data_IF_642685854117
#
_entry.id   IF_642685854117
#
_cell.length_a   1.000
_cell.length_b   1.000
_cell.length_c   1.000
_cell.angle_alpha   90.00
_cell.angle_beta   90.00
_cell.angle_gamma   90.00
#
_symmetry.space_group_name_H-M   'P 1'
#
loop_
_entity.id
_entity.type
_entity.pdbx_description
1 polymer ?
#
# COMPACT_ATOMS: atom_id res chain seq x y z
N UNK A 1 -9.41 -15.00 -45.52
CA UNK A 1 -9.00 -13.66 -44.93
C UNK A 1 -7.32 -13.95 -45.25
N UNK A 2 -6.79 -13.24 -45.85
CA UNK A 2 -5.15 -13.34 -45.79
C UNK A 2 -4.31 -13.22 -44.87
N UNK A 3 -3.95 -13.81 -44.22
CA UNK A 3 -2.94 -14.09 -43.53
C UNK A 3 -1.51 -13.09 -43.59
N UNK A 4 -0.85 -12.41 -42.87
CA UNK A 4 -0.10 -11.20 -43.08
C UNK A 4 1.26 -11.88 -43.78
N UNK A 5 2.26 -11.64 -44.83
CA UNK A 5 2.84 -11.55 -45.52
C UNK A 5 4.50 -12.12 -44.79
N UNK A 6 3.96 -11.19 -43.44
CA UNK A 6 5.29 -11.28 -42.15
C UNK A 6 5.17 -12.74 -41.29
N UNK A 7 3.94 -13.49 -41.57
CA UNK A 7 3.80 -14.40 -40.35
C UNK A 7 4.70 -16.04 -41.33
N UNK A 8 4.27 -15.45 -42.55
CA UNK A 8 5.17 -16.74 -43.73
C UNK A 8 6.73 -16.81 -43.78
N UNK A 9 7.49 -15.61 -43.11
CA UNK A 9 8.55 -15.67 -43.28
C UNK A 9 9.66 -15.98 -42.38
N UNK A 10 8.89 -16.15 -40.55
CA UNK A 10 8.94 -16.60 -39.71
C UNK A 10 9.42 -18.28 -39.79
N UNK A 11 8.16 -19.19 -40.42
CA UNK A 11 8.06 -20.53 -40.64
C UNK A 11 9.48 -20.69 -41.51
N UNK A 12 10.46 -20.69 -42.12
CA UNK A 12 11.52 -20.77 -43.47
C UNK A 12 12.84 -20.31 -42.86
N UNK A 13 13.14 -20.27 -41.46
CA UNK A 13 14.52 -20.36 -40.75
C UNK A 13 14.45 -21.28 -39.69
N UNK A 14 13.48 -22.20 -39.86
CA UNK A 14 13.81 -23.52 -38.64
C UNK A 14 14.13 -24.65 -39.77
N UNK A 15 15.96 -25.06 -39.24
CA UNK A 15 15.73 -26.28 -39.84
C UNK A 15 15.04 -27.54 -39.57
N UNK A 16 15.22 -28.22 -41.03
CA UNK A 16 14.00 -29.45 -40.93
C UNK A 16 15.00 -30.45 -39.94
N UNK A 17 15.60 -30.42 -39.22
CA UNK A 17 16.01 -31.81 -38.55
C UNK A 17 15.63 -32.00 -37.56
N UNK A 18 14.77 -31.23 -36.91
CA UNK A 18 14.15 -31.57 -35.32
C UNK A 18 13.07 -31.98 -35.02
N UNK A 19 12.74 -32.87 -35.66
CA UNK A 19 11.55 -34.05 -35.57
C UNK A 19 12.09 -34.89 -34.99
N UNK A 20 12.53 -34.49 -33.76
CA UNK A 20 12.75 -35.11 -32.53
C UNK A 20 11.99 -34.38 -31.24
N UNK A 21 10.57 -35.47 -30.83
CA UNK A 21 10.07 -35.97 -29.92
C UNK A 21 9.64 -34.43 -28.84
N UNK A 22 8.27 -34.27 -29.62
CA UNK A 22 7.46 -33.00 -28.95
C UNK A 22 7.82 -33.03 -27.38
N UNK A 23 8.50 -34.08 -26.15
CA UNK A 23 8.32 -34.21 -24.96
C UNK A 23 9.37 -33.60 -24.67
N UNK A 24 11.22 -33.86 -25.47
CA UNK A 24 11.99 -33.32 -25.14
C UNK A 24 12.45 -31.85 -25.61
N UNK A 25 11.46 -31.33 -26.35
CA UNK A 25 10.97 -29.42 -26.15
C UNK A 25 10.90 -28.97 -25.38
N UNK A 26 9.52 -29.84 -25.07
CA UNK A 26 8.75 -29.65 -23.48
C UNK A 26 9.40 -29.77 -22.21
N UNK A 27 10.38 -30.61 -22.06
CA UNK A 27 11.61 -30.52 -21.13
C UNK A 27 12.75 -29.35 -20.90
N UNK A 28 13.08 -28.90 -22.31
CA UNK A 28 13.61 -27.97 -22.27
C UNK A 28 13.23 -26.65 -22.24
N UNK A 29 12.13 -26.33 -22.64
CA UNK A 29 11.24 -25.62 -22.74
C UNK A 29 10.87 -25.52 -20.76
N UNK A 30 10.73 -26.09 -19.90
CA UNK A 30 10.45 -26.54 -18.90
C UNK A 30 11.66 -26.01 -18.15
N UNK A 31 12.58 -26.86 -19.13
CA UNK A 31 13.89 -26.51 -18.43
C UNK A 31 14.57 -24.92 -18.30
N UNK A 32 14.47 -24.15 -19.05
CA UNK A 32 14.31 -22.65 -19.45
C UNK A 32 13.23 -21.69 -18.16
N UNK A 33 12.02 -22.01 -18.20
CA UNK A 33 11.32 -21.83 -17.62
C UNK A 33 11.73 -22.12 -15.95
N UNK A 34 12.29 -22.93 -15.35
CA UNK A 34 12.46 -23.45 -14.49
C UNK A 34 13.39 -22.55 -13.94
N UNK A 35 14.65 -22.64 -14.74
CA UNK A 35 15.64 -21.69 -14.66
C UNK A 35 15.59 -19.97 -15.08
N UNK A 36 14.57 -19.99 -15.58
CA UNK A 36 14.43 -18.12 -15.70
C UNK A 36 13.30 -17.40 -14.46
N UNK A 37 12.72 -18.75 -13.62
CA UNK A 37 11.68 -19.37 -12.68
C UNK A 37 12.67 -18.83 -11.43
N UNK A 38 13.59 -19.43 -11.34
CA UNK A 38 14.82 -19.18 -10.23
C UNK A 38 15.40 -17.65 -10.31
N UNK A 39 14.55 -16.99 -10.42
CA UNK A 39 14.55 -15.42 -10.28
C UNK A 39 13.99 -15.40 -8.96
N UNK A 40 14.96 -15.09 -8.12
CA UNK A 40 14.81 -14.07 -7.08
C UNK A 40 13.56 -14.83 -6.20
N UNK A 41 13.47 -14.79 -4.87
CA UNK A 41 12.75 -14.33 -3.72
C UNK A 41 11.24 -13.62 -4.37
N UNK A 42 9.92 -13.54 -4.24
CA UNK A 42 9.31 -12.48 -3.81
C UNK A 42 10.08 -11.95 -3.05
N UNK A 43 10.55 -10.20 -3.05
CA UNK A 43 11.01 -9.57 -2.35
C UNK A 43 9.38 -8.92 -2.45
N UNK A 44 9.18 -9.21 -1.01
CA UNK A 44 8.27 -8.57 -0.56
C UNK A 44 8.28 -6.97 -0.71
N UNK A 45 7.23 -6.54 -1.72
CA UNK A 45 7.97 -4.92 -2.03
C UNK A 45 7.57 -4.14 -1.04
N UNK A 46 8.62 -3.52 -0.57
CA UNK A 46 8.91 -2.56 0.78
C UNK A 46 7.89 -1.47 0.56
N UNK A 47 6.80 -1.07 0.83
CA UNK A 47 5.72 -0.02 0.99
C UNK A 47 7.40 1.50 1.22
N UNK A 48 6.69 2.17 0.09
CA UNK A 48 7.09 3.41 0.39
C UNK A 48 6.96 4.62 1.61
N UNK A 49 8.10 4.54 2.44
CA UNK A 49 7.99 5.15 3.75
C UNK A 49 8.19 3.96 4.99
N UNK A 50 7.64 2.79 4.69
CA UNK A 50 8.06 1.74 6.12
C UNK A 50 9.47 1.22 5.98
N UNK A 51 10.23 1.91 6.77
CA UNK A 51 11.38 2.12 7.30
C UNK A 51 12.00 1.35 8.27
N UNK A 52 10.71 -0.08 8.77
CA UNK A 52 11.02 -1.18 9.63
C UNK A 52 10.57 -2.54 9.08
N UNK A 53 9.68 -2.21 7.78
CA UNK A 53 9.29 -2.94 7.16
C UNK A 53 8.18 -4.15 7.91
N UNK A 54 7.37 -3.52 8.96
CA UNK A 54 6.75 -3.88 9.66
C UNK A 54 5.19 -3.75 9.12
N UNK A 55 5.00 -3.11 7.69
CA UNK A 55 3.62 -3.34 7.10
C UNK A 55 2.64 -2.06 7.44
N UNK A 56 3.18 -0.82 8.11
CA UNK A 56 3.00 -0.08 8.70
C UNK A 56 3.75 1.23 8.10
N UNK A 57 3.36 3.06 8.32
CA UNK A 57 3.60 3.77 8.24
C UNK A 57 3.64 4.62 9.46
N UNK A 58 4.22 4.88 10.43
CA UNK A 58 4.25 4.85 11.81
C UNK A 58 5.09 6.24 12.18
N UNK A 59 4.75 6.53 13.74
CA UNK A 59 5.96 6.78 14.01
C UNK A 59 7.79 6.47 14.33
N UNK A 60 7.42 4.98 14.40
CA UNK A 60 8.78 4.33 14.45
C UNK A 60 9.55 4.38 13.15
N UNK A 61 9.02 4.28 12.32
CA UNK A 61 9.93 5.16 10.82
C UNK A 61 10.11 6.43 10.64
N UNK A 62 9.36 7.31 11.24
CA UNK A 62 9.85 9.14 11.47
C UNK A 62 11.14 9.09 12.50
N UNK A 63 10.91 8.00 13.27
CA UNK A 63 12.43 7.90 14.18
C UNK A 63 13.85 7.01 13.58
N UNK A 64 13.32 5.98 12.84
CA UNK A 64 14.20 5.92 11.88
C UNK A 64 15.02 6.62 11.12
N UNK A 65 14.19 6.97 10.13
CA UNK A 65 14.42 8.52 8.91
C UNK A 65 14.88 9.70 10.28
N UNK A 66 14.72 9.82 11.30
CA UNK A 66 15.91 10.58 11.86
C UNK A 66 16.63 10.17 12.02
N UNK A 67 17.13 9.19 13.03
CA UNK A 67 18.25 8.49 13.00
C UNK A 67 19.36 8.40 11.60
N UNK A 68 18.79 8.24 10.08
CA UNK A 68 19.67 8.26 9.50
C UNK A 68 20.02 9.59 9.37
N UNK A 69 19.22 10.61 9.47
CA UNK A 69 19.51 11.90 8.84
C UNK A 69 20.56 12.57 9.77
N UNK A 70 20.71 12.30 10.88
CA UNK A 70 21.80 12.26 12.30
C UNK A 70 22.84 11.36 12.18
N UNK A 71 22.82 10.46 11.19
CA UNK A 71 23.96 9.29 10.79
C UNK A 71 24.22 8.27 11.81
N UNK A 72 23.24 8.19 12.80
CA UNK A 72 23.24 7.29 13.58
C UNK A 72 22.73 5.70 13.43
N UNK A 73 22.07 5.68 11.88
CA UNK A 73 21.86 4.54 11.01
C UNK A 73 22.08 4.47 9.90
N UNK A 74 22.44 3.54 9.28
CA UNK A 74 22.64 3.27 7.72
C UNK A 74 21.91 2.30 6.96
N UNK A 75 21.16 3.08 5.60
CA UNK A 75 20.00 2.75 5.14
C UNK A 75 20.94 1.94 4.43
N UNK A 76 20.18 0.42 3.74
CA UNK A 76 20.97 -0.21 2.44
C UNK A 76 20.14 0.72 1.15
N UNK A 77 20.11 -0.40 0.38
CA UNK A 77 19.42 0.54 -1.30
C UNK A 77 18.62 0.88 -1.39
N UNK A 78 17.59 -0.75 -0.76
CA UNK A 78 16.21 -0.60 -1.04
C UNK A 78 15.54 0.58 0.10
N UNK A 79 15.79 0.17 1.18
CA UNK A 79 15.92 1.57 2.20
C UNK A 79 16.04 2.70 2.16
N UNK A 80 16.55 2.86 1.40
CA UNK A 80 16.80 4.37 0.68
C UNK A 80 15.71 5.21 -0.48
N UNK A 81 15.55 3.93 -1.18
CA UNK A 81 14.52 4.32 -2.10
C UNK A 81 12.98 4.31 -1.21
N UNK A 82 12.97 3.48 -0.23
CA UNK A 82 11.94 3.64 0.59
C UNK A 82 11.51 4.67 1.40
N UNK A 83 12.82 5.56 1.69
CA UNK A 83 13.24 6.68 2.65
C UNK A 83 12.72 8.02 1.62
N UNK A 84 13.12 7.85 0.26
CA UNK A 84 12.76 9.05 -0.46
C UNK A 84 11.75 9.26 -0.90
N UNK A 85 10.76 9.90 0.34
CA UNK A 85 9.29 10.20 -0.32
C UNK A 85 8.88 10.86 -1.26
N UNK A 86 9.88 12.23 -1.66
CA UNK A 86 9.72 13.25 -2.91
C UNK A 86 10.18 12.56 -3.99
N UNK A 87 11.22 11.59 -4.14
CA UNK A 87 11.43 10.88 -5.46
C UNK A 87 12.85 12.25 -6.06
N UNK A 88 12.88 12.91 -5.24
CA UNK A 88 14.13 13.70 -5.59
C UNK A 88 15.48 13.64 -6.05
N UNK A 89 16.07 12.04 -5.34
CA UNK A 89 17.21 10.53 -5.21
C UNK A 89 17.91 11.61 -3.76
N UNK A 90 17.64 12.27 -3.07
CA UNK A 90 17.91 12.64 -2.03
C UNK A 90 17.07 12.64 -0.66
N UNK A 91 18.11 11.42 0.28
CA UNK A 91 17.19 11.73 1.58
C UNK A 91 17.76 12.99 2.32
N UNK A 92 16.66 13.57 2.69
CA UNK A 92 16.70 14.94 3.47
C UNK A 92 16.08 15.24 4.84
N UNK A 93 15.80 16.28 5.04
CA UNK A 93 14.45 16.63 5.89
C UNK A 93 13.26 17.12 4.92
N UNK A 94 13.11 17.33 3.48
CA UNK A 94 11.89 17.17 2.91
C UNK A 94 11.19 15.89 3.63
N UNK A 95 11.97 14.44 3.37
CA UNK A 95 11.54 13.29 3.16
C UNK A 95 10.68 13.02 5.06
N UNK A 96 11.42 13.33 5.71
CA UNK A 96 11.03 14.00 7.09
C UNK A 96 9.87 14.76 7.28
N UNK A 97 10.07 15.58 6.80
CA UNK A 97 8.63 16.37 6.87
C UNK A 97 7.36 15.54 6.36
N UNK A 98 7.54 15.01 5.33
CA UNK A 98 6.54 14.79 4.34
C UNK A 98 6.39 13.48 5.23
N UNK A 99 7.01 12.27 5.33
CA UNK A 99 6.40 11.38 6.43
C UNK A 99 5.99 11.97 8.21
N UNK A 100 6.27 12.57 8.69
CA UNK A 100 5.54 13.86 9.46
C UNK A 100 3.79 13.83 9.29
N UNK A 101 3.77 14.69 7.79
CA UNK A 101 2.74 14.73 7.46
C UNK A 101 1.51 13.50 7.26
N UNK A 102 2.06 12.99 6.93
CA UNK A 102 1.56 11.23 6.56
C UNK A 102 1.06 10.92 7.77
N UNK A 103 1.91 10.80 8.98
CA UNK A 103 1.71 10.18 10.11
C UNK A 103 0.72 10.75 10.78
N UNK A 104 0.65 11.89 10.54
CA UNK A 104 0.24 12.89 11.39
C UNK A 104 -1.50 12.92 10.79
N UNK A 105 -1.68 13.34 9.61
CA UNK A 105 -2.88 13.01 9.16
C UNK A 105 -3.81 11.94 9.11
N UNK A 106 -2.77 10.45 9.31
CA UNK A 106 -3.32 9.19 9.98
C UNK A 106 -4.29 9.43 11.21
N UNK A 107 -2.93 10.01 11.71
CA UNK A 107 -3.69 10.23 12.94
C UNK A 107 -4.89 11.09 13.64
N UNK A 108 -4.62 12.16 12.91
CA UNK A 108 -6.25 12.84 13.11
C UNK A 108 -7.34 12.03 12.46
N UNK A 109 -7.29 11.40 11.60
CA UNK A 109 -8.95 10.91 10.86
C UNK A 109 -8.71 10.15 12.45
N UNK A 110 -7.99 8.94 13.05
CA UNK A 110 -8.57 7.76 13.66
C UNK A 110 -8.87 8.61 15.18
N UNK A 111 -7.88 10.09 16.05
CA UNK A 111 -8.50 11.04 16.95
C UNK A 111 -9.77 11.06 16.36
N UNK A 112 -10.64 11.65 15.48
CA UNK A 112 -11.98 12.38 15.18
C UNK A 112 -12.30 11.09 15.01
N UNK A 113 -12.38 9.81 14.67
CA UNK A 113 -13.58 8.93 14.92
C UNK A 113 -13.56 8.78 16.19
N UNK A 114 -12.58 8.26 17.09
CA UNK A 114 -12.49 7.92 18.12
C UNK A 114 -13.46 9.14 18.88
N UNK A 115 -13.50 10.34 18.96
CA UNK A 115 -14.14 11.35 19.49
C UNK A 115 -15.73 11.31 18.95
N UNK A 116 -15.59 11.41 17.56
CA UNK A 116 -17.38 11.08 17.29
C UNK A 116 -18.01 9.82 17.52
N UNK A 117 -17.22 8.69 18.07
CA UNK A 117 -17.78 7.16 18.25
C UNK A 117 -18.06 7.44 19.88
N UNK A 118 -17.32 8.18 20.58
CA UNK A 118 -17.64 8.39 22.12
C UNK A 118 -18.80 8.92 22.25
N UNK A 119 -19.02 10.31 21.13
CA UNK A 119 -20.24 10.90 21.51
C UNK A 119 -21.30 10.29 20.88
N UNK A 120 -21.49 9.45 19.84
CA UNK A 120 -22.31 8.72 19.43
C UNK A 120 -22.95 7.77 20.04
N UNK A 121 -22.24 6.72 21.34
CA UNK A 121 -22.52 6.10 22.16
C UNK A 121 -23.11 6.49 23.56
N UNK A 122 -22.59 8.22 23.78
CA UNK A 122 -23.07 8.71 24.46
C UNK A 122 -24.53 8.96 24.77
N UNK A 123 -24.94 9.58 23.34
CA UNK A 123 -25.93 9.71 22.51
C UNK A 123 -27.07 8.73 22.35
N UNK A 124 -26.33 7.70 22.63
CA UNK A 124 -27.38 6.34 22.25
C UNK A 124 -27.49 6.05 23.56
N UNK A 125 -26.48 5.54 24.67
CA UNK A 125 -27.04 5.37 25.85
C UNK A 125 -28.11 6.21 26.41
N UNK A 126 -27.87 7.56 26.13
CA UNK A 126 -29.23 8.51 26.81
C UNK A 126 -30.55 8.40 26.24
N UNK A 127 -30.30 8.20 24.72
CA UNK A 127 -31.71 7.86 24.21
C UNK A 127 -31.98 6.51 24.85
N UNK A 128 -31.71 5.43 24.90
CA UNK A 128 -31.93 3.94 25.48
C UNK A 128 -32.82 4.13 26.90
N UNK A 129 -32.19 5.19 27.57
CA UNK A 129 -32.38 5.63 29.12
C UNK A 129 -33.81 6.56 29.51
N UNK A 130 -34.21 6.95 27.66
CA UNK A 130 -35.05 7.85 27.80
C UNK A 130 -34.61 9.15 28.08
N UNK A 131 -33.53 9.38 28.27
CA UNK A 131 -32.99 10.57 28.18
C UNK A 131 -32.97 11.67 27.43
N UNK A 132 -33.29 11.82 25.93
CA UNK A 132 -32.95 12.11 24.86
C UNK A 132 -33.53 11.47 23.82
N UNK A 133 -34.95 11.89 23.93
CA UNK A 133 -36.13 11.17 22.77
C UNK A 133 -36.69 12.11 22.03
N UNK A 134 -36.22 13.97 22.61
CA UNK A 134 -37.20 14.79 21.33
C UNK A 134 -36.58 14.88 20.43
N UNK A 135 -37.50 15.37 19.47
CA UNK A 135 -37.22 15.36 17.67
C UNK A 135 -35.84 15.81 17.91
N UNK A 136 -35.83 16.83 18.42
CA UNK A 136 -34.09 17.51 18.25
C UNK A 136 -32.63 16.59 18.69
N UNK A 137 -32.98 15.62 20.00
CA UNK A 137 -32.32 14.53 19.92
C UNK A 137 -32.05 13.48 19.45
N UNK A 138 -32.68 13.27 18.60
CA UNK A 138 -32.78 12.50 17.48
C UNK A 138 -32.11 12.44 16.14
N UNK A 139 -32.37 14.09 15.78
CA UNK A 139 -31.91 15.02 14.92
C UNK A 139 -30.22 14.86 15.07
N UNK A 140 -30.08 15.36 16.20
CA UNK A 140 -28.59 15.19 16.99
C UNK A 140 -27.77 14.01 16.68
N UNK A 141 -28.35 12.66 16.92
CA UNK A 141 -28.15 11.46 16.99
C UNK A 141 -27.67 11.13 15.38
N UNK A 142 -28.39 11.22 14.88
CA UNK A 142 -28.68 11.24 12.98
C UNK A 142 -27.25 11.99 12.73
N UNK A 143 -27.25 13.32 13.09
CA UNK A 143 -26.20 13.88 12.67
C UNK A 143 -24.46 13.50 12.63
N UNK A 144 -24.45 13.51 14.15
CA UNK A 144 -22.92 12.48 14.94
C UNK A 144 -23.13 11.31 13.86
N UNK A 145 -24.10 10.32 13.89
CA UNK A 145 -24.14 8.94 13.16
C UNK A 145 -23.47 9.42 11.55
N UNK A 146 -23.80 10.54 11.10
CA UNK A 146 -23.63 10.84 9.37
C UNK A 146 -22.16 11.18 9.93
N UNK A 147 -21.65 11.70 10.41
CA UNK A 147 -19.95 12.73 10.67
C UNK A 147 -19.31 11.33 10.89
N UNK A 148 -20.11 10.70 11.77
CA UNK A 148 -19.11 9.26 12.03
C UNK A 148 -18.98 8.21 10.92
N UNK A 149 -19.60 7.88 9.95
CA UNK A 149 -19.62 7.26 8.87
C UNK A 149 -18.90 7.96 7.97
N UNK A 150 -18.94 8.97 8.03
CA UNK A 150 -17.75 10.11 6.88
C UNK A 150 -16.41 9.27 7.59
N UNK A 151 -16.36 10.38 8.85
CA UNK A 151 -14.63 10.52 9.53
C UNK A 151 -14.52 8.81 9.18
N UNK A 152 -15.02 7.46 9.52
CA UNK A 152 -13.99 6.15 9.15
C UNK A 152 -14.46 5.80 7.76
N UNK A 153 -15.11 6.82 6.63
CA UNK A 153 -14.70 6.88 5.22
C UNK A 153 -13.52 7.28 5.11
N UNK A 154 -13.19 8.00 5.33
CA UNK A 154 -12.25 8.86 4.94
C UNK A 154 -11.02 8.28 5.95
N UNK A 155 -11.06 7.63 6.62
CA UNK A 155 -9.89 6.80 8.05
C UNK A 155 -9.70 5.46 6.66
N UNK A 156 -10.54 4.96 6.25
CA UNK A 156 -10.43 3.98 5.14
C UNK A 156 -9.91 4.08 3.98
N UNK A 157 -10.03 5.49 3.47
CA UNK A 157 -9.59 5.38 2.18
C UNK A 157 -8.47 6.00 2.13
N UNK A 158 -8.45 6.56 3.34
CA UNK A 158 -6.09 6.59 3.60
C UNK A 158 -5.59 5.36 3.53
N UNK A 159 -6.41 4.17 4.09
CA UNK A 159 -5.21 2.88 3.74
C UNK A 159 -5.84 2.19 2.94
N UNK A 160 -6.90 2.54 1.63
CA UNK A 160 -6.89 1.91 0.64
C UNK A 160 -6.05 2.52 -0.55
N UNK A 161 -5.70 3.52 -0.62
CA UNK A 161 -4.99 4.19 -1.63
C UNK A 161 -3.85 3.68 -1.36
N UNK A 162 -3.38 2.86 -0.74
CA UNK A 162 -1.99 2.12 -0.71
C UNK A 162 -1.93 0.65 -1.22
N UNK A 163 -2.55 0.12 -2.20
CA UNK A 163 -2.57 -1.46 -2.13
C UNK A 163 -2.36 -1.50 -4.38
#
# INVERSE_FOLDING_TARGET
>A
MNLDPLFRKVNQQLPEDNKKDPQKEITKLDQIINEGLKKEPYDKLRKAGDLNDDGKIDFEDVLILKEVLEGKRKLDDKELECADLNRDGIVDYKDLNLMINLVCESRRAEDRVMELQSVYDELKMKQEQGLANTDMDKIRISTVKIELEQAIADFILQGYEEH
#
